data_IF_871828179575
#
_entry.id   IF_871828179575
#
_cell.length_a   1.000
_cell.length_b   1.000
_cell.length_c   1.000
_cell.angle_alpha   90.00
_cell.angle_beta   90.00
_cell.angle_gamma   90.00
#
_symmetry.space_group_name_H-M   'P 1'
#
loop_
_entity.id
_entity.type
_entity.pdbx_description
1 polymer ?
#
# COMPACT_ATOMS: atom_id res chain seq x y z
N UNK A 1 0.60 9.64 26.84
CA UNK A 1 -0.38 8.83 26.32
C UNK A 1 -0.11 9.14 24.66
N UNK A 2 0.26 7.87 24.11
CA UNK A 2 0.45 7.84 23.00
C UNK A 2 -0.35 7.61 21.87
N UNK A 3 -0.60 8.52 21.29
CA UNK A 3 -1.97 8.70 20.48
C UNK A 3 -1.97 6.94 19.97
N UNK A 4 -3.12 6.69 19.73
CA UNK A 4 -3.46 4.92 19.18
C UNK A 4 -3.07 5.01 17.79
N UNK A 5 -2.26 4.30 17.30
CA UNK A 5 -2.26 3.83 15.84
C UNK A 5 -3.84 3.95 15.13
N UNK A 6 -3.58 4.14 14.07
CA UNK A 6 -4.77 4.23 13.35
C UNK A 6 -4.48 2.58 12.74
N UNK A 7 -5.40 1.92 12.93
CA UNK A 7 -5.34 0.14 12.60
C UNK A 7 -5.43 0.39 11.13
N UNK A 8 -4.54 0.75 9.94
CA UNK A 8 -4.92 0.22 8.87
C UNK A 8 -5.41 -0.22 8.46
N UNK A 9 -6.71 -0.48 8.07
CA UNK A 9 -7.56 -1.56 7.73
C UNK A 9 -7.94 -1.79 6.47
N UNK A 10 -7.25 -0.84 5.47
CA UNK A 10 -7.58 -0.30 3.98
C UNK A 10 -6.72 0.05 3.25
N UNK A 11 -6.23 0.00 2.48
CA UNK A 11 -5.20 1.13 1.44
C UNK A 11 -5.46 1.17 0.04
N UNK A 12 -5.55 2.35 -0.90
CA UNK A 12 -5.98 2.02 -2.23
C UNK A 12 -4.88 1.33 -3.13
N UNK A 13 -5.77 0.57 -3.80
CA UNK A 13 -4.86 -0.34 -4.31
C UNK A 13 -4.96 -0.07 -5.79
N UNK A 14 -3.40 -0.80 -6.51
CA UNK A 14 -3.53 -0.18 -7.96
C UNK A 14 -2.17 -1.08 -8.13
N UNK A 15 -2.36 -2.12 -9.74
CA UNK A 15 -1.57 -2.89 -10.10
C UNK A 15 -1.34 -2.48 -12.06
N UNK A 16 -0.33 -1.82 -12.23
CA UNK A 16 -0.26 -1.56 -13.84
C UNK A 16 -0.10 -2.75 -14.38
N UNK A 17 0.52 -4.04 -13.79
CA UNK A 17 0.59 -5.48 -14.42
C UNK A 17 -0.57 -6.51 -14.09
N UNK A 18 -1.82 -5.92 -13.89
CA UNK A 18 -2.57 -6.41 -13.20
C UNK A 18 -2.99 -7.87 -14.37
N UNK A 19 -3.51 -7.80 -15.81
CA UNK A 19 -3.18 -8.26 -16.68
C UNK A 19 -2.51 -9.69 -16.41
N UNK A 20 -1.31 -9.62 -16.45
CA UNK A 20 -0.35 -10.76 -16.38
C UNK A 20 -0.62 -11.34 -14.92
N UNK A 21 -0.26 -10.59 -13.73
CA UNK A 21 -0.73 -11.02 -12.52
C UNK A 21 -1.73 -11.73 -12.36
N UNK A 22 -3.20 -11.89 -12.97
CA UNK A 22 -4.69 -11.79 -12.99
C UNK A 22 -5.17 -11.12 -12.13
N UNK A 23 -4.98 -9.97 -11.15
CA UNK A 23 -5.61 -9.01 -10.60
C UNK A 23 -6.52 -7.95 -10.83
N UNK A 24 -7.60 -7.50 -10.32
CA UNK A 24 -7.61 -6.22 -10.33
C UNK A 24 -6.78 -5.04 -10.58
N UNK A 25 -7.27 -4.46 -11.34
CA UNK A 25 -6.45 -3.24 -11.61
C UNK A 25 -6.10 -2.26 -10.76
N UNK A 26 -7.53 -1.73 -10.05
CA UNK A 26 -7.52 -0.96 -9.16
C UNK A 26 -8.56 -0.79 -8.04
N UNK A 27 -8.85 -0.73 -6.91
CA UNK A 27 -9.92 -0.92 -6.37
C UNK A 27 -9.17 -0.40 -4.94
N UNK A 28 -9.84 -1.10 -3.46
CA UNK A 28 -9.82 -0.49 -2.12
C UNK A 28 -9.07 -2.10 -1.55
N UNK A 29 -7.98 -2.16 -1.37
CA UNK A 29 -7.45 -3.67 -0.74
C UNK A 29 -7.92 -3.42 0.74
N UNK A 30 -8.06 -4.34 1.45
CA UNK A 30 -8.25 -4.65 3.25
C UNK A 30 -6.85 -5.34 3.88
N UNK A 31 -6.37 -4.54 4.10
CA UNK A 31 -5.19 -4.98 4.89
C UNK A 31 -5.08 -6.42 5.86
N UNK A 32 -4.22 -7.51 5.56
CA UNK A 32 -4.36 -8.19 6.82
C UNK A 32 -3.18 -8.59 7.27
N UNK A 33 -2.92 -8.62 8.67
CA UNK A 33 -1.61 -8.84 9.61
C UNK A 33 -2.02 -8.90 10.64
N UNK A 34 -0.68 -9.68 11.39
CA UNK A 34 -1.36 -9.82 12.84
C UNK A 34 -1.59 -8.67 14.28
N UNK A 35 -2.42 -9.47 14.77
CA UNK A 35 -3.29 -8.13 15.61
C UNK A 35 -2.19 -7.15 16.41
N UNK A 36 -1.23 -7.57 16.39
CA UNK A 36 -0.03 -7.05 17.63
C UNK A 36 1.26 -5.87 16.75
N UNK A 37 0.53 -6.09 15.11
CA UNK A 37 2.05 -5.49 14.37
C UNK A 37 0.89 -4.11 13.36
N UNK A 38 2.07 -3.57 13.09
CA UNK A 38 1.21 -2.27 12.72
C UNK A 38 1.60 -2.41 10.72
N UNK A 39 0.57 -1.81 10.47
CA UNK A 39 0.30 -1.97 9.17
C UNK A 39 0.32 -0.48 8.28
N UNK A 40 0.55 -0.77 7.40
CA UNK A 40 0.73 0.76 6.03
C UNK A 40 0.12 0.62 5.07
N UNK A 41 0.22 1.54 4.52
CA UNK A 41 -0.35 2.06 2.81
C UNK A 41 1.33 2.42 2.08
N UNK A 42 1.50 1.75 0.90
CA UNK A 42 2.44 1.77 -0.20
C UNK A 42 1.93 2.24 -1.33
N UNK A 43 3.04 3.44 -1.83
CA UNK A 43 2.65 3.24 -3.32
C UNK A 43 4.05 3.46 -4.11
N UNK A 44 4.35 2.85 -5.45
CA UNK A 44 5.59 2.63 -5.89
C UNK A 44 4.88 3.54 -7.55
N UNK A 45 5.99 4.40 -7.97
CA UNK A 45 5.96 4.75 -9.31
C UNK A 45 7.06 4.88 -9.70
N UNK A 46 7.26 5.39 -11.28
CA UNK A 46 8.26 5.97 -12.08
C UNK A 46 7.77 7.70 -12.20
N UNK A 47 9.10 7.71 -12.43
CA UNK A 47 9.09 8.68 -12.92
C UNK A 47 9.80 9.63 -14.09
N UNK A 48 9.31 9.45 -14.60
CA UNK A 48 10.53 9.46 -16.17
C UNK A 48 10.12 11.44 -16.76
N UNK A 49 11.21 11.69 -16.52
CA UNK A 49 10.96 13.66 -16.62
C UNK A 49 10.03 14.11 -16.24
N UNK A 50 9.52 14.37 -15.05
CA UNK A 50 8.51 15.04 -14.77
C UNK A 50 7.08 14.09 -14.75
N UNK A 51 7.00 13.18 -15.50
CA UNK A 51 5.54 12.10 -15.70
C UNK A 51 5.50 10.92 -14.48
N UNK A 52 4.71 11.16 -14.15
CA UNK A 52 4.12 10.11 -12.61
C UNK A 52 3.36 8.78 -13.43
N UNK A 53 4.32 7.54 -13.81
CA UNK A 53 3.65 6.21 -14.16
C UNK A 53 3.32 5.73 -12.68
N UNK A 54 2.19 5.06 -12.33
CA UNK A 54 1.72 4.49 -11.22
C UNK A 54 2.06 2.91 -11.37
N UNK A 55 3.06 2.19 -10.88
CA UNK A 55 3.49 0.52 -10.53
C UNK A 55 2.69 0.28 -9.60
N UNK A 56 2.43 0.15 -8.52
CA UNK A 56 1.91 -0.12 -7.75
C UNK A 56 1.35 0.53 -6.15
N UNK A 57 0.23 0.31 -6.12
CA UNK A 57 -0.67 0.52 -4.63
C UNK A 57 -1.14 -0.49 -3.77
N UNK A 58 -0.82 -0.47 -2.43
CA UNK A 58 -1.80 -1.45 -1.39
C UNK A 58 -1.30 -1.34 -0.26
N UNK A 59 -1.45 -2.65 0.56
CA UNK A 59 -0.91 -3.04 1.88
C UNK A 59 0.65 -3.64 2.25
N UNK A 60 1.08 -2.81 3.51
CA UNK A 60 2.35 -3.05 3.68
C UNK A 60 2.48 -3.50 4.87
N UNK A 61 3.34 -4.52 5.27
CA UNK A 61 3.27 -5.08 6.78
C UNK A 61 4.10 -4.16 7.29
N UNK A 62 4.09 -4.62 8.71
CA UNK A 62 5.11 -3.85 9.25
C UNK A 62 6.34 -3.79 9.06
N UNK A 63 6.91 -2.39 9.21
CA UNK A 63 8.32 -1.94 8.65
C UNK A 63 8.43 -0.96 9.15
N UNK A 64 10.09 -0.43 10.25
CA UNK A 64 10.07 0.27 10.65
C UNK A 64 10.52 1.45 9.55
N UNK A 65 10.56 1.59 8.20
CA UNK A 65 11.13 2.44 7.80
C UNK A 65 9.79 3.55 7.39
N UNK A 66 8.80 2.84 7.57
CA UNK A 66 7.34 3.47 7.75
C UNK A 66 7.07 4.46 8.68
N UNK A 67 7.51 4.28 9.86
CA UNK A 67 7.55 5.00 11.07
C UNK A 67 7.35 6.81 10.71
N UNK A 68 6.90 7.40 11.45
CA UNK A 68 7.07 8.95 11.52
C UNK A 68 8.07 9.23 11.95
#
# INVERSE_FOLDING_TARGET
>A
SGRGEAETRECIYYNANWELERTNQSGLERCEGERDKRLHCYASWRNSSGTIELVKKGCWLDDFNCYD
#
